data_IF_219501595544
#
_entry.id   IF_219501595544
#
_cell.length_a   1.000
_cell.length_b   1.000
_cell.length_c   1.000
_cell.angle_alpha   90.00
_cell.angle_beta   90.00
_cell.angle_gamma   90.00
#
_symmetry.space_group_name_H-M   'P 1'
#
loop_
_entity.id
_entity.type
_entity.pdbx_description
1 polymer ?
#
# COMPACT_ATOMS: atom_id res chain seq x y z
N UNK A 1 37.31 14.64 32.63
CA UNK A 1 36.37 13.15 32.15
C UNK A 1 34.83 13.56 31.80
N UNK A 2 33.92 14.35 32.93
CA UNK A 2 32.27 14.16 32.42
C UNK A 2 31.95 14.80 31.25
N UNK A 3 32.70 15.22 30.40
CA UNK A 3 32.63 15.63 28.83
C UNK A 3 32.67 14.56 27.45
N UNK A 4 33.75 13.65 28.16
CA UNK A 4 34.18 12.30 26.81
C UNK A 4 33.29 11.53 27.00
N UNK A 5 32.11 11.29 28.36
CA UNK A 5 31.30 10.49 28.30
C UNK A 5 29.68 11.07 28.01
N UNK A 6 29.71 12.35 27.79
CA UNK A 6 28.87 12.85 26.92
C UNK A 6 28.85 12.92 25.75
N UNK A 7 30.19 12.81 24.95
CA UNK A 7 30.48 12.77 23.46
C UNK A 7 30.24 10.96 23.06
N UNK A 8 30.84 10.36 23.68
CA UNK A 8 30.58 8.59 24.04
C UNK A 8 28.93 8.51 24.00
N UNK A 9 28.17 8.87 25.09
CA UNK A 9 26.83 8.49 24.61
C UNK A 9 25.90 8.78 23.65
N UNK A 10 26.50 10.08 23.30
CA UNK A 10 26.01 11.03 22.05
C UNK A 10 26.14 10.19 20.69
N UNK A 11 26.98 9.65 19.98
CA UNK A 11 27.60 8.91 18.95
C UNK A 11 26.13 7.68 18.69
N UNK A 12 25.84 7.28 19.98
CA UNK A 12 24.99 6.16 20.10
C UNK A 12 23.75 5.98 19.70
N UNK A 13 23.29 7.31 18.84
CA UNK A 13 21.90 7.82 18.84
C UNK A 13 21.64 7.69 17.45
N UNK A 14 22.59 7.00 16.33
CA UNK A 14 22.21 6.67 15.21
C UNK A 14 20.89 5.34 14.96
N UNK A 15 19.86 5.58 15.23
CA UNK A 15 18.72 4.34 15.17
C UNK A 15 18.54 4.11 13.45
N UNK A 16 19.74 3.40 12.59
CA UNK A 16 19.79 3.50 11.45
C UNK A 16 18.59 2.07 11.92
N UNK A 17 17.27 2.14 10.54
CA UNK A 17 16.65 1.37 10.14
C UNK A 17 17.34 -0.09 9.80
N UNK A 18 17.37 -1.28 10.03
CA UNK A 18 18.12 -2.46 9.82
C UNK A 18 17.64 -2.81 8.37
N UNK A 19 18.50 -3.16 7.39
CA UNK A 19 17.65 -4.46 6.82
C UNK A 19 16.94 -5.22 7.23
N UNK A 20 16.32 -5.61 6.17
CA UNK A 20 15.45 -7.22 6.65
C UNK A 20 15.48 -8.12 5.50
N UNK A 21 16.52 -8.05 4.64
CA UNK A 21 16.48 -8.56 3.43
C UNK A 21 15.29 -9.95 3.38
N UNK A 22 14.24 -9.65 3.66
CA UNK A 22 13.02 -10.61 3.48
C UNK A 22 12.89 -10.62 1.62
N UNK A 23 12.97 -11.47 0.90
CA UNK A 23 12.57 -11.58 -0.72
C UNK A 23 11.10 -10.94 -0.81
N UNK A 24 10.78 -9.92 -1.64
CA UNK A 24 9.91 -9.32 -1.98
C UNK A 24 8.72 -10.41 -2.46
N UNK A 25 7.11 -10.57 -1.63
CA UNK A 25 6.23 -11.17 -2.35
C UNK A 25 5.99 -11.13 -3.52
N UNK A 26 5.85 -11.76 -4.42
CA UNK A 26 4.55 -11.96 -6.05
C UNK A 26 2.65 -11.52 -5.42
N UNK A 27 2.42 -10.60 -6.34
CA UNK A 27 0.86 -10.72 -6.09
C UNK A 27 0.21 -10.86 -7.13
N UNK A 28 -1.11 -11.81 -7.12
CA UNK A 28 -1.81 -11.81 -7.72
C UNK A 28 -3.47 -10.79 -7.68
N UNK A 29 -3.83 -9.91 -8.47
CA UNK A 29 -4.86 -9.28 -9.09
C UNK A 29 -6.03 -9.92 -8.92
N UNK A 30 -7.56 -9.70 -8.36
CA UNK A 30 -8.50 -10.60 -8.06
C UNK A 30 -9.80 -9.60 -8.59
N UNK A 31 -9.81 -8.89 -7.71
CA UNK A 31 -10.89 -7.84 -8.23
C UNK A 31 -10.92 -6.30 -7.25
N UNK A 32 -11.62 -5.37 -8.27
CA UNK A 32 -11.87 -4.14 -7.35
C UNK A 32 -13.44 -3.94 -7.58
N UNK A 33 -14.36 -3.43 -6.42
CA UNK A 33 -15.66 -3.29 -6.21
C UNK A 33 -15.49 -2.19 -5.53
N UNK A 34 -17.02 -1.24 -5.85
CA UNK A 34 -16.88 0.25 -4.98
C UNK A 34 -17.59 -0.36 -3.72
N UNK A 35 -17.08 -0.07 -2.53
CA UNK A 35 -18.54 0.03 -1.12
C UNK A 35 -19.36 0.62 -1.15
N UNK A 36 -20.68 -0.08 -1.45
CA UNK A 36 -21.94 1.08 -1.60
C UNK A 36 -21.78 2.24 -0.10
N UNK A 37 -22.17 3.39 -1.02
CA UNK A 37 -22.39 4.54 -0.35
C UNK A 37 -21.20 4.58 0.23
N UNK A 38 -19.84 4.88 0.13
CA UNK A 38 -18.67 4.97 0.23
C UNK A 38 -17.84 5.37 -0.72
N UNK A 39 -17.24 6.47 -0.41
CA UNK A 39 -15.59 7.08 -1.39
C UNK A 39 -14.65 5.68 -1.38
N UNK A 40 -14.83 4.55 -0.91
CA UNK A 40 -13.57 3.25 -0.83
C UNK A 40 -14.28 2.40 -2.11
N UNK A 41 -13.20 1.43 -1.96
CA UNK A 41 -13.27 0.41 -2.95
C UNK A 41 -12.51 -0.76 -1.85
N UNK A 42 -13.18 -1.94 -2.37
CA UNK A 42 -12.31 -3.13 -1.97
C UNK A 42 -11.47 -4.23 -3.36
N UNK A 43 -10.27 -4.02 -3.13
CA UNK A 43 -9.45 -4.44 -4.13
C UNK A 43 -9.04 -5.96 -3.29
N UNK A 44 -9.26 -6.90 -4.01
CA UNK A 44 -9.03 -8.28 -3.64
C UNK A 44 -8.04 -8.60 -4.58
N UNK A 45 -6.86 -9.31 -3.71
CA UNK A 45 -5.74 -10.07 -4.26
C UNK A 45 -5.10 -11.05 -3.25
N UNK A 46 -4.00 -11.95 -4.03
CA UNK A 46 -3.47 -12.98 -3.09
C UNK A 46 -2.01 -12.83 -3.26
N UNK A 47 -1.25 -13.26 -2.49
CA UNK A 47 0.36 -13.05 -2.32
C UNK A 47 0.75 -14.44 -1.99
N UNK A 48 1.90 -15.03 -2.61
CA UNK A 48 2.61 -16.31 -2.45
C UNK A 48 3.06 -16.04 -0.59
N UNK A 49 3.53 -15.11 0.14
CA UNK A 49 3.96 -15.25 1.36
C UNK A 49 2.69 -14.30 2.50
N UNK A 50 2.73 -14.98 3.91
CA UNK A 50 1.87 -13.95 4.47
C UNK A 50 2.03 -12.94 5.16
N UNK A 51 1.37 -11.48 4.97
CA UNK A 51 2.21 -10.61 4.54
C UNK A 51 1.53 -9.42 6.10
N UNK A 52 0.31 -10.14 6.54
CA UNK A 52 0.40 -9.44 7.91
C UNK A 52 1.29 -9.52 9.12
N UNK A 53 1.85 -10.84 8.84
CA UNK A 53 2.61 -11.51 9.86
C UNK A 53 4.44 -11.24 9.44
N UNK A 54 4.87 -10.95 8.32
CA UNK A 54 5.89 -10.92 7.71
C UNK A 54 7.17 -11.30 8.55
N UNK A 55 6.95 -9.85 9.10
CA UNK A 55 7.98 -9.33 10.27
C UNK A 55 8.45 -10.58 11.34
N UNK A 56 7.02 -11.12 11.71
CA UNK A 56 6.80 -11.70 13.25
C UNK A 56 7.12 -13.10 12.89
N UNK A 57 6.99 -13.47 11.65
CA UNK A 57 7.35 -14.61 11.30
C UNK A 57 9.05 -14.65 10.80
N UNK A 58 9.49 -14.06 10.03
CA UNK A 58 10.90 -13.68 9.04
C UNK A 58 11.65 -12.83 10.37
N UNK A 59 11.54 -12.32 11.60
CA UNK A 59 12.03 -11.49 12.38
C UNK A 59 11.86 -11.44 13.45
N UNK A 60 10.94 -11.95 14.36
CA UNK A 60 10.31 -11.56 15.29
C UNK A 60 9.87 -10.55 15.90
N UNK A 61 9.58 -9.37 15.43
CA UNK A 61 9.17 -8.35 15.22
C UNK A 61 7.98 -7.63 14.97
N UNK A 62 7.08 -6.98 15.32
CA UNK A 62 5.78 -6.34 15.32
C UNK A 62 5.59 -5.51 13.83
N UNK A 63 4.98 -5.76 12.99
CA UNK A 63 4.50 -4.92 11.61
C UNK A 63 3.39 -4.12 12.95
N UNK A 64 3.57 -3.01 12.25
CA UNK A 64 2.70 -2.16 12.43
C UNK A 64 1.40 -2.07 11.13
N UNK A 65 1.31 -0.96 10.50
CA UNK A 65 0.04 -1.15 9.42
C UNK A 65 0.83 -1.73 8.31
N UNK A 66 0.01 -2.72 7.34
CA UNK A 66 -0.25 -2.97 6.17
C UNK A 66 -0.63 -2.11 5.19
N UNK A 67 0.01 -1.31 4.12
CA UNK A 67 -0.76 -0.46 3.35
C UNK A 67 -0.62 -0.58 1.89
N UNK A 68 -1.56 -0.63 1.13
CA UNK A 68 -1.58 -0.97 -0.27
C UNK A 68 -1.78 0.69 -1.01
N UNK A 69 -0.82 0.91 -1.88
CA UNK A 69 -0.72 1.55 -2.40
C UNK A 69 -0.31 1.77 -4.09
N UNK A 70 -1.79 2.54 -4.64
CA UNK A 70 -1.21 2.52 -5.96
C UNK A 70 -0.83 4.06 -6.37
N UNK A 71 0.31 4.09 -7.81
CA UNK A 71 0.45 4.92 -8.39
C UNK A 71 -0.52 5.42 -9.52
N UNK A 72 -1.16 6.51 -9.52
CA UNK A 72 -2.42 6.81 -10.48
C UNK A 72 -1.65 7.43 -11.31
N UNK A 73 -0.66 8.49 -11.42
CA UNK A 73 0.43 9.09 -12.01
C UNK A 73 1.63 8.06 -12.72
N UNK A 74 2.65 9.47 -13.24
CA UNK A 74 3.21 8.68 -13.43
C UNK A 74 4.66 8.25 -12.86
N UNK A 75 4.41 9.01 -11.74
CA UNK A 75 5.17 8.65 -10.60
C UNK A 75 5.19 7.15 -9.74
N UNK A 76 5.88 6.31 -9.59
CA UNK A 76 5.85 5.20 -9.26
C UNK A 76 7.26 4.84 -8.01
N UNK A 77 7.87 5.92 -7.43
CA UNK A 77 8.51 5.69 -6.51
C UNK A 77 7.70 5.12 -5.11
N UNK A 78 7.42 3.97 -4.73
CA UNK A 78 6.97 3.60 -3.48
C UNK A 78 6.98 3.49 -2.08
N UNK A 79 8.89 4.47 -2.30
CA UNK A 79 9.30 4.33 -0.68
C UNK A 79 8.36 5.47 -0.01
N UNK A 80 8.93 4.84 1.42
CA UNK A 80 8.22 5.92 2.40
C UNK A 80 8.46 7.32 2.45
N UNK A 81 9.79 7.46 2.24
CA UNK A 81 10.22 8.94 2.29
C UNK A 81 9.66 9.53 1.22
N UNK A 82 9.15 8.71 0.27
CA UNK A 82 8.26 9.66 -0.87
C UNK A 82 7.02 9.69 -0.95
N UNK A 83 6.94 11.30 -1.65
CA UNK A 83 5.38 10.95 -1.65
C UNK A 83 4.70 10.88 -2.91
N UNK A 84 3.78 10.06 -2.91
CA UNK A 84 2.87 9.98 -4.76
C UNK A 84 1.97 10.58 -4.37
N UNK A 85 1.49 11.97 -4.99
CA UNK A 85 0.77 13.03 -5.22
C UNK A 85 -0.67 12.83 -5.48
N UNK A 86 -0.76 11.55 -6.80
CA UNK A 86 -2.20 10.94 -7.00
C UNK A 86 -1.74 9.43 -6.78
N UNK A 87 -2.45 8.93 -5.62
CA UNK A 87 -2.70 7.87 -5.11
C UNK A 87 -3.77 6.83 -4.64
N UNK A 88 -4.01 6.16 -5.00
CA UNK A 88 -5.38 4.67 -4.43
C UNK A 88 -4.22 4.37 -3.27
N UNK A 89 -4.77 4.06 -2.07
CA UNK A 89 -4.59 3.88 -0.59
C UNK A 89 -5.15 3.51 0.49
N UNK A 90 -4.93 2.23 1.12
CA UNK A 90 -5.94 1.27 1.84
C UNK A 90 -5.18 0.36 2.68
N UNK A 91 -5.69 0.42 4.15
CA UNK A 91 -4.88 -0.92 4.72
C UNK A 91 -5.79 -2.51 4.34
N UNK A 92 -4.83 -3.08 4.17
CA UNK A 92 -4.74 -4.41 3.88
C UNK A 92 -5.33 -5.29 5.10
N UNK A 93 -6.69 -6.21 5.04
CA UNK A 93 -6.60 -6.98 5.95
C UNK A 93 -7.07 -8.64 5.33
N UNK A 94 -6.95 -9.85 6.09
CA UNK A 94 -7.04 -11.05 6.10
C UNK A 94 -8.65 -10.96 4.83
N UNK A 95 -8.70 -11.74 3.84
CA UNK A 95 -9.91 -11.72 3.00
C UNK A 95 -10.10 -13.70 3.34
N UNK A 96 -10.85 -13.52 4.20
CA UNK A 96 -11.42 -15.05 5.24
C UNK A 96 -12.20 -15.70 3.76
N UNK A 97 -12.57 -14.92 2.62
CA UNK A 97 -13.38 -15.77 1.70
C UNK A 97 -12.80 -16.65 0.62
N UNK A 98 -10.82 -16.65 0.89
CA UNK A 98 -9.83 -17.32 0.49
C UNK A 98 -9.30 -18.37 0.59
N UNK A 99 -10.45 -18.96 1.92
CA UNK A 99 -9.53 -19.92 2.47
C UNK A 99 -9.62 -20.97 2.28
N UNK A 100 -9.80 -21.40 0.70
CA UNK A 100 -9.61 -22.33 -0.09
C UNK A 100 -9.00 -22.57 -1.34
N UNK A 101 -8.04 -21.74 -1.83
CA UNK A 101 -7.23 -21.06 -2.82
C UNK A 101 -5.86 -21.32 -2.26
N UNK A 102 -4.76 -21.44 -3.78
CA UNK A 102 -3.39 -21.70 -3.18
C UNK A 102 -2.87 -19.62 -2.51
N UNK A 103 -2.15 -19.81 -1.79
CA UNK A 103 -1.37 -18.30 -0.99
C UNK A 103 -2.59 -17.73 -0.13
N UNK A 104 -2.05 -17.07 -0.26
CA UNK A 104 -2.63 -15.74 1.09
C UNK A 104 -3.47 -14.96 0.45
N UNK A 105 -4.90 -14.81 0.75
CA UNK A 105 -5.72 -13.79 0.79
C UNK A 105 -5.88 -12.68 1.67
N UNK A 106 -6.19 -11.18 0.59
CA UNK A 106 -6.14 -9.73 1.33
C UNK A 106 -7.05 -9.25 0.60
N UNK A 107 -7.86 -8.06 1.24
CA UNK A 107 -8.63 -7.14 0.97
C UNK A 107 -7.91 -6.11 1.50
N UNK A 108 -7.80 -4.98 0.59
CA UNK A 108 -7.32 -3.42 0.66
C UNK A 108 -8.47 -2.79 0.36
N UNK A 109 -8.93 -1.62 1.18
CA UNK A 109 -9.71 -0.32 1.35
C UNK A 109 -9.41 0.55 0.85
N UNK A 110 -9.16 0.93 -0.30
CA UNK A 110 -8.69 2.19 -0.97
C UNK A 110 -9.26 2.94 -0.98
N UNK A 111 -8.99 4.49 -0.70
CA UNK A 111 -9.55 5.44 -1.61
C UNK A 111 -8.47 6.19 -1.95
N UNK A 112 -9.22 6.84 -3.37
CA UNK A 112 -8.28 7.86 -4.64
C UNK A 112 -8.42 9.06 -3.95
N UNK A 113 -7.10 9.39 -3.98
CA UNK A 113 -6.60 10.69 -3.46
C UNK A 113 -5.41 11.59 -4.25
N UNK A 114 -5.78 12.59 -3.95
CA UNK A 114 -4.77 14.08 -3.92
C UNK A 114 -4.23 14.36 -2.54
N UNK A 115 -2.61 13.65 -2.77
CA UNK A 115 -2.02 13.81 -1.27
C UNK A 115 -1.53 14.83 -1.67
N UNK A 116 -1.72 16.12 -1.19
CA UNK A 116 -1.01 17.16 -1.44
C UNK A 116 0.36 17.32 -0.97
N UNK A 117 1.24 18.48 -1.08
CA UNK A 117 2.94 18.30 -0.47
C UNK A 117 2.96 17.93 0.77
N UNK A 118 3.76 17.49 1.13
CA UNK A 118 4.11 16.67 2.00
C UNK A 118 2.76 16.53 3.33
N UNK A 119 2.74 15.79 2.91
CA UNK A 119 1.49 14.71 3.07
C UNK A 119 0.67 15.52 4.22
N UNK A 120 0.40 16.86 4.26
CA UNK A 120 -0.46 17.42 5.51
C UNK A 120 -1.96 17.43 4.84
N UNK A 121 -2.24 17.69 3.92
CA UNK A 121 -3.79 17.14 3.33
C UNK A 121 -4.00 16.23 2.52
N UNK A 122 -5.12 15.42 2.35
CA UNK A 122 -5.00 15.03 1.53
C UNK A 122 -6.56 15.03 0.96
N UNK A 123 -7.14 15.17 -0.32
CA UNK A 123 -8.69 14.98 -0.53
C UNK A 123 -8.89 13.68 -1.66
N UNK A 124 -10.22 13.24 -1.21
CA UNK A 124 -10.56 12.20 -2.17
C UNK A 124 -10.58 13.30 -3.64
N UNK A 125 -10.03 12.29 -4.97
CA UNK A 125 -9.83 12.36 -6.40
C UNK A 125 -12.36 11.96 -6.37
N UNK A 126 -12.53 13.13 -7.34
CA UNK A 126 -13.89 12.91 -8.08
C UNK A 126 -13.58 11.84 -9.21
N UNK A 127 -14.61 10.93 -9.37
CA UNK A 127 -14.79 10.36 -10.80
C UNK A 127 -14.51 10.66 -12.17
N UNK A 128 -14.20 11.82 -12.11
CA UNK A 128 -14.28 12.74 -13.57
C UNK A 128 -12.59 12.73 -13.35
N UNK A 129 -12.32 13.13 -12.22
CA UNK A 129 -10.41 13.41 -11.97
C UNK A 129 -9.40 11.85 -12.04
N UNK A 130 -10.22 11.20 -11.16
CA UNK A 130 -10.10 9.47 -11.69
C UNK A 130 -9.99 9.12 -13.28
N UNK A 131 -11.20 9.08 -14.22
CA UNK A 131 -10.86 8.88 -15.26
C UNK A 131 -10.06 9.71 -16.06
N UNK A 132 -10.03 11.04 -15.80
CA UNK A 132 -8.60 11.69 -15.78
C UNK A 132 -7.65 11.46 -16.47
N UNK A 133 -7.50 11.27 -15.22
CA UNK A 133 -5.83 10.35 -14.65
C UNK A 133 -5.10 9.32 -15.47
N UNK A 134 -6.40 8.61 -15.88
CA UNK A 134 -6.63 6.98 -15.95
C UNK A 134 -6.59 6.58 -17.69
N UNK A 135 -7.26 7.85 -18.13
CA UNK A 135 -7.35 7.42 -20.08
C UNK A 135 -6.61 7.10 -20.78
N UNK A 136 -5.36 7.35 -20.32
CA UNK A 136 -3.98 7.05 -21.54
C UNK A 136 -3.39 5.95 -20.80
N UNK A 137 -3.95 5.61 -19.58
CA UNK A 137 -3.19 3.84 -18.81
C UNK A 137 -3.92 2.93 -19.00
N UNK A 138 -3.14 1.45 -19.28
CA UNK A 138 -3.61 0.25 -19.18
C UNK A 138 -3.90 -0.10 -17.75
N UNK A 139 -2.79 -0.31 -17.35
CA UNK A 139 -2.46 -1.18 -15.91
C UNK A 139 -2.03 -0.04 -14.99
N UNK A 140 -2.57 0.05 -13.85
CA UNK A 140 -2.08 0.70 -12.44
C UNK A 140 -1.24 -0.28 -11.60
N UNK A 141 0.37 0.31 -11.37
CA UNK A 141 1.10 -0.07 -10.44
C UNK A 141 0.52 -0.23 -9.15
N UNK A 142 1.00 -1.22 -8.38
CA UNK A 142 0.45 -0.67 -7.01
C UNK A 142 1.81 -1.89 -6.11
N UNK A 143 1.40 -1.79 -4.84
CA UNK A 143 2.68 -2.03 -3.78
C UNK A 143 1.81 -2.21 -2.65
N UNK A 144 2.45 -3.57 -1.71
CA UNK A 144 1.54 -3.60 -0.26
C UNK A 144 2.95 -2.94 0.56
N UNK A 145 3.23 -2.26 1.14
CA UNK A 145 4.56 -1.82 2.15
C UNK A 145 3.83 -2.20 3.25
N UNK A 146 4.89 -3.08 4.23
CA UNK A 146 4.97 -2.95 5.68
C UNK A 146 5.93 -2.67 6.33
N UNK A 147 5.34 -1.72 7.24
CA UNK A 147 6.79 -1.19 8.26
C UNK A 147 6.68 -1.59 9.95
N UNK A 148 7.84 -2.01 10.12
CA UNK A 148 8.02 -2.50 11.44
C UNK A 148 9.66 -2.06 12.16
N UNK A 149 9.56 -2.19 13.66
CA UNK A 149 9.94 -1.55 14.68
C UNK A 149 11.69 -2.34 14.30
N UNK A 150 12.39 -1.41 14.59
CA UNK A 150 13.86 -1.07 14.15
C UNK A 150 13.91 -1.67 12.35
N UNK A 151 13.05 -1.71 11.34
CA UNK A 151 13.36 -2.35 10.56
C UNK A 151 13.29 -1.11 8.47
N UNK A 152 13.73 -1.34 7.98
CA UNK A 152 13.69 -1.05 6.53
C UNK A 152 11.98 -1.50 6.46
N UNK A 153 11.55 -0.45 5.78
CA UNK A 153 9.95 -0.96 5.34
C UNK A 153 10.30 -1.94 4.33
N UNK A 154 9.39 -3.07 4.43
CA UNK A 154 8.96 -3.85 3.34
C UNK A 154 8.17 -3.81 2.50
N UNK A 155 8.78 -4.20 0.70
CA UNK A 155 7.98 -3.65 -0.39
C UNK A 155 7.91 -5.03 -1.13
N UNK A 156 6.62 -5.13 -1.61
CA UNK A 156 5.89 -6.30 -2.42
C UNK A 156 6.46 -6.08 -3.84
N UNK A 157 7.17 -6.98 -4.74
CA UNK A 157 6.82 -6.91 -6.51
C UNK A 157 5.31 -6.19 -6.48
N UNK A 158 5.54 -5.44 -7.75
CA UNK A 158 4.03 -4.41 -8.19
C UNK A 158 3.48 -5.64 -8.53
N UNK A 159 2.13 -5.17 -8.05
CA UNK A 159 1.05 -5.63 -8.50
C UNK A 159 0.52 -4.84 -9.78
N UNK A 160 -0.53 -5.49 -10.97
CA UNK A 160 -0.75 -4.29 -11.98
C UNK A 160 -2.54 -4.35 -11.96
N UNK A 161 -3.46 -3.22 -11.68
CA UNK A 161 -4.23 -3.16 -11.62
C UNK A 161 -4.98 -2.64 -13.16
N UNK A 162 -6.32 -3.43 -13.74
CA UNK A 162 -6.27 -3.12 -15.32
C UNK A 162 -7.02 -1.87 -15.22
N UNK A 163 -7.05 -1.08 -15.96
CA UNK A 163 -7.81 0.23 -15.67
C UNK A 163 -9.10 0.08 -16.25
N UNK A 164 -9.82 -1.01 -17.01
CA UNK A 164 -10.83 -1.06 -17.31
C UNK A 164 -11.50 -1.35 -16.26
N UNK A 165 -10.93 -2.66 -15.05
CA UNK A 165 -11.56 -2.41 -14.17
C UNK A 165 -11.93 -2.04 -13.15
N UNK A 166 -11.59 -0.83 -13.20
CA UNK A 166 -11.61 0.68 -12.11
C UNK A 166 -12.51 1.58 -12.79
N UNK A 167 -12.86 1.62 -14.24
CA UNK A 167 -13.87 2.28 -14.90
C UNK A 167 -14.88 1.49 -14.48
N UNK A 168 -15.47 0.09 -14.86
CA UNK A 168 -16.20 -0.55 -14.68
C UNK A 168 -16.71 -0.39 -12.78
N UNK A 169 -15.97 -0.24 -12.30
CA UNK A 169 -16.28 -0.16 -10.53
C UNK A 169 -16.68 0.77 -10.39
N UNK A 170 -15.99 2.26 -10.93
CA UNK A 170 -17.04 3.64 -11.34
C UNK A 170 -18.09 3.29 -11.29
N UNK A 171 -18.58 2.89 -12.89
CA UNK A 171 -19.90 3.19 -13.14
C UNK A 171 -20.73 2.35 -12.46
N UNK A 172 -20.12 0.76 -11.39
CA UNK A 172 -21.22 0.37 -11.43
C UNK A 172 -21.93 1.27 -9.78
N UNK A 173 -21.29 2.29 -8.84
CA UNK A 173 -21.61 2.97 -8.01
C UNK A 173 -22.97 3.61 -8.43
N UNK A 174 -22.89 4.15 -10.01
CA UNK A 174 -23.55 5.19 -10.26
C UNK A 174 -25.25 3.91 -10.34
N UNK A 175 -25.15 2.63 -10.19
CA UNK A 175 -26.28 2.08 -10.01
C UNK A 175 -27.07 2.22 -8.47
N UNK A 176 -26.17 2.52 -7.93
CA UNK A 176 -26.57 2.39 -6.41
C UNK A 176 -27.03 4.03 -5.48
N UNK A 177 -27.37 4.43 -6.46
CA UNK A 177 -27.30 5.88 -6.27
C UNK A 177 -29.15 6.51 -7.44
#
# INVERSE_FOLDING_TARGET
MRWVLLIAVSLLCVACAKSHDITPASLGYESITPRSNSVFFEVNFNSDVELLEIFWREKKANSFDQVFVCALGDDTDFSIEHTISKAAMGLVRENKEHLNKAGFGYTASIAFKDVGEKKRTSKYLSRDAIKGLLKDKQMIPCKVVVTATGYKAYYTKSLFIPVADVFSALSDYDSFR
#
